data_IF_924781462676
#
_entry.id   IF_924781462676
#
_cell.length_a   1.000
_cell.length_b   1.000
_cell.length_c   1.000
_cell.angle_alpha   90.00
_cell.angle_beta   90.00
_cell.angle_gamma   90.00
#
_symmetry.space_group_name_H-M   'P 1'
#
loop_
_entity.id
_entity.type
_entity.pdbx_description
1 polymer ?
#
# COMPACT_ATOMS: atom_id res chain seq x y z
N UNK A 1 -16.26 -21.94 -7.36
CA UNK A 1 -16.57 -20.81 -7.38
C UNK A 1 -17.48 -20.13 -5.77
N UNK A 2 -16.84 -19.25 -5.11
CA UNK A 2 -17.42 -18.62 -3.66
C UNK A 2 -18.68 -18.06 -4.39
N UNK A 3 -19.87 -19.24 -3.68
CA UNK A 3 -20.70 -18.38 -4.25
C UNK A 3 -22.00 -17.84 -3.43
N UNK A 4 -21.14 -17.48 -2.03
CA UNK A 4 -21.96 -16.51 -1.08
C UNK A 4 -22.24 -15.12 -1.31
N UNK A 5 -22.83 -13.91 -0.81
CA UNK A 5 -22.93 -12.79 -1.45
C UNK A 5 -21.44 -12.00 -0.35
N UNK A 6 -21.08 -11.53 -1.16
CA UNK A 6 -20.35 -10.25 -0.61
C UNK A 6 -20.18 -9.56 0.94
N UNK A 7 -21.58 -9.44 0.59
CA UNK A 7 -22.26 -8.36 2.07
C UNK A 7 -23.16 -9.42 3.01
N UNK A 8 -22.95 -10.83 2.53
CA UNK A 8 -23.40 -11.62 3.61
C UNK A 8 -22.41 -11.99 4.82
N UNK A 9 -23.29 -12.90 5.30
CA UNK A 9 -22.51 -13.87 6.69
C UNK A 9 -21.04 -14.04 6.56
N UNK A 10 -20.31 -13.62 6.88
CA UNK A 10 -18.75 -14.04 7.02
C UNK A 10 -18.54 -15.28 8.15
N UNK A 11 -17.55 -16.01 7.83
CA UNK A 11 -17.29 -16.75 9.15
C UNK A 11 -16.74 -16.15 10.98
N UNK A 12 -15.76 -15.30 10.30
CA UNK A 12 -14.62 -14.42 11.35
C UNK A 12 -14.70 -12.99 10.59
N UNK A 13 -14.50 -12.10 11.73
CA UNK A 13 -14.49 -10.58 10.77
C UNK A 13 -12.60 -10.74 11.08
N UNK A 14 -11.77 -10.56 10.09
CA UNK A 14 -10.28 -10.45 10.42
C UNK A 14 -9.44 -9.29 10.81
N UNK A 15 -10.54 -8.26 9.89
CA UNK A 15 -9.76 -6.63 9.94
C UNK A 15 -10.64 -5.37 9.13
N UNK A 16 -10.25 -4.41 9.26
CA UNK A 16 -10.13 -3.55 8.33
C UNK A 16 -9.28 -2.69 7.55
N UNK A 17 -10.17 -1.67 6.73
CA UNK A 17 -9.20 -1.22 5.92
C UNK A 17 -10.21 0.27 5.85
N UNK A 18 -9.80 0.96 6.05
CA UNK A 18 -9.94 2.82 6.30
C UNK A 18 -9.30 3.78 5.07
N UNK A 19 -9.36 3.85 3.67
CA UNK A 19 -8.83 4.27 2.79
C UNK A 19 -8.87 6.01 2.88
N UNK A 20 -9.95 6.32 3.60
CA UNK A 20 -10.07 7.95 3.89
C UNK A 20 -9.18 8.56 5.29
N UNK A 21 -8.54 9.40 5.06
CA UNK A 21 -7.88 9.91 6.09
C UNK A 21 -9.00 11.06 6.74
N UNK A 22 -9.72 10.51 8.07
CA UNK A 22 -10.36 11.77 8.79
C UNK A 22 -9.48 12.72 9.54
N UNK A 23 -10.24 13.85 10.40
CA UNK A 23 -9.47 14.44 11.25
C UNK A 23 -9.38 14.29 12.42
N UNK A 24 -9.93 12.87 13.18
CA UNK A 24 -9.32 12.34 14.09
C UNK A 24 -8.36 11.10 14.17
N UNK A 25 -8.93 9.93 12.66
CA UNK A 25 -8.10 9.29 12.52
C UNK A 25 -7.60 8.97 11.06
N UNK A 26 -6.33 8.77 11.14
CA UNK A 26 -5.36 8.25 10.23
C UNK A 26 -6.49 7.28 9.40
N UNK A 27 -5.16 7.00 8.15
CA UNK A 27 -5.56 6.04 7.32
C UNK A 27 -5.04 4.54 7.49
N UNK A 28 -5.32 3.29 7.88
CA UNK A 28 -5.78 2.79 8.17
C UNK A 28 -5.68 1.05 8.08
N UNK A 29 -5.39 0.50 8.19
CA UNK A 29 -4.96 -0.69 7.98
C UNK A 29 -4.61 -2.08 8.93
N UNK A 30 -5.44 -2.57 9.67
CA UNK A 30 -5.57 -3.52 10.39
C UNK A 30 -6.18 -4.96 10.17
N UNK A 31 -5.28 -5.92 10.65
CA UNK A 31 -5.30 -7.02 10.61
C UNK A 31 -5.19 -7.63 12.47
N UNK A 32 -5.73 -8.70 12.41
CA UNK A 32 -5.94 -9.88 13.60
C UNK A 32 -5.11 -10.84 13.08
N UNK A 33 -3.28 -10.57 13.18
CA UNK A 33 -2.93 -11.31 12.38
C UNK A 33 -2.36 -12.98 13.00
N UNK A 34 -2.64 -13.65 14.22
CA UNK A 34 -2.93 -14.83 14.26
C UNK A 34 -4.04 -15.32 13.46
N UNK A 35 -5.15 -14.64 13.71
CA UNK A 35 -6.33 -15.33 12.94
C UNK A 35 -6.17 -15.30 11.01
N UNK A 36 -5.30 -14.62 10.80
CA UNK A 36 -4.67 -14.99 9.08
C UNK A 36 -4.05 -15.34 9.79
N UNK A 37 -3.11 -15.68 9.84
CA UNK A 37 -2.15 -16.95 9.53
C UNK A 37 -2.73 -18.21 10.01
N UNK A 38 -4.20 -18.53 10.77
CA UNK A 38 -4.01 -19.97 11.07
C UNK A 38 -5.12 -19.97 9.54
N UNK A 39 -5.69 -19.24 9.07
CA UNK A 39 -6.63 -18.99 7.87
C UNK A 39 -6.03 -19.69 6.74
N UNK A 40 -4.53 -18.87 6.83
CA UNK A 40 -4.03 -19.16 4.92
C UNK A 40 -3.18 -20.64 5.63
N UNK A 41 -3.32 -21.06 6.67
CA UNK A 41 -2.84 -22.42 6.81
C UNK A 41 -3.71 -22.82 7.09
N UNK A 42 -4.91 -23.36 6.67
CA UNK A 42 -5.71 -23.93 6.15
C UNK A 42 -6.32 -24.06 4.62
N UNK A 43 -5.51 -23.30 4.30
CA UNK A 43 -5.52 -23.15 2.61
C UNK A 43 -6.37 -22.05 2.05
N UNK A 44 -6.58 -21.09 2.65
CA UNK A 44 -7.45 -19.73 2.35
C UNK A 44 -6.35 -18.98 1.51
N UNK A 45 -7.15 -19.08 0.23
CA UNK A 45 -6.67 -17.99 -0.41
C UNK A 45 -7.13 -16.47 -0.74
N UNK A 46 -6.30 -15.61 -0.13
CA UNK A 46 -6.60 -14.39 -0.09
C UNK A 46 -6.63 -13.81 -1.95
N UNK A 47 -7.68 -12.78 -1.55
CA UNK A 47 -7.91 -12.11 -3.42
C UNK A 47 -6.45 -10.66 -3.99
N UNK A 48 -6.41 -10.71 -4.55
CA UNK A 48 -5.31 -9.87 -4.97
C UNK A 48 -4.44 -8.56 -3.86
N UNK A 49 -5.68 -7.79 -3.94
CA UNK A 49 -5.31 -6.28 -2.99
C UNK A 49 -4.96 -7.23 -1.24
N UNK A 50 -5.62 -7.91 -0.68
CA UNK A 50 -5.38 -8.47 0.45
C UNK A 50 -4.41 -9.01 0.42
N UNK A 51 -3.60 -9.55 -0.85
CA UNK A 51 -2.20 -10.31 -0.54
C UNK A 51 -1.23 -9.08 -0.38
N UNK A 52 -1.47 -8.10 -1.53
CA UNK A 52 -0.62 -6.96 -1.59
C UNK A 52 -0.23 -6.16 -0.38
N UNK A 53 -1.46 -6.46 0.63
CA UNK A 53 -1.61 -5.75 2.06
C UNK A 53 -0.85 -6.96 2.83
N UNK A 54 -0.63 -8.16 3.01
CA UNK A 54 -0.08 -8.47 3.57
C UNK A 54 1.07 -8.94 3.05
N UNK A 55 1.54 -8.85 2.15
CA UNK A 55 2.88 -8.70 1.62
C UNK A 55 4.15 -7.36 2.30
N UNK A 56 2.96 -5.92 2.71
CA UNK A 56 3.84 -5.44 3.77
C UNK A 56 4.12 -6.00 4.97
N UNK A 57 3.39 -7.00 5.64
CA UNK A 57 3.65 -7.42 7.20
C UNK A 57 4.18 -8.53 6.61
N UNK A 58 5.05 -8.55 5.59
CA UNK A 58 5.54 -9.82 5.69
C UNK A 58 5.31 -11.19 5.82
N UNK A 59 3.92 -11.58 5.90
CA UNK A 59 3.10 -12.90 6.09
C UNK A 59 2.88 -13.72 4.40
N UNK A 60 2.98 -12.83 3.44
CA UNK A 60 2.92 -13.28 2.10
C UNK A 60 3.99 -12.90 1.39
N UNK A 61 4.20 -13.52 0.46
CA UNK A 61 5.44 -12.85 -0.89
C UNK A 61 4.15 -12.28 -2.11
N UNK A 62 4.95 -10.62 -1.89
CA UNK A 62 4.10 -9.86 -3.05
C UNK A 62 3.82 -11.22 -4.61
N UNK A 63 1.90 -10.53 -5.13
CA UNK A 63 1.84 -10.92 -6.00
C UNK A 63 2.88 -10.79 -7.03
N UNK A 64 3.02 -12.22 -7.82
CA UNK A 64 3.89 -12.01 -8.87
C UNK A 64 4.07 -11.31 -10.26
N UNK A 65 2.66 -10.79 -10.65
CA UNK A 65 2.46 -9.76 -11.55
C UNK A 65 2.67 -8.66 -11.52
N UNK A 66 2.96 -8.33 -9.77
CA UNK A 66 3.45 -6.91 -9.29
C UNK A 66 4.97 -6.85 -9.19
N UNK A 67 5.62 -8.06 -9.61
CA UNK A 67 7.60 -7.86 -9.35
C UNK A 67 7.87 -6.90 -10.33
N UNK A 68 7.98 -5.73 -10.19
CA UNK A 68 8.34 -4.88 -11.61
C UNK A 68 10.29 -5.45 -11.59
N UNK A 69 10.64 -5.49 -12.64
CA UNK A 69 12.04 -5.63 -12.91
C UNK A 69 12.93 -4.24 -12.50
N UNK A 70 13.92 -4.71 -12.41
CA UNK A 70 15.31 -3.80 -11.74
C UNK A 70 15.28 -2.69 -12.63
N UNK A 71 15.19 -3.21 -13.75
CA UNK A 71 15.31 -1.99 -15.31
C UNK A 71 13.67 -0.99 -15.31
N UNK A 72 12.55 -1.72 -14.92
CA UNK A 72 11.51 -0.98 -14.61
C UNK A 72 11.53 0.01 -13.33
N UNK A 73 12.33 -0.67 -12.17
CA UNK A 73 12.48 0.42 -11.07
C UNK A 73 13.61 1.35 -11.07
N UNK A 74 14.55 1.20 -12.01
CA UNK A 74 15.36 2.36 -12.58
C UNK A 74 14.81 2.87 -13.44
N UNK A 75 14.22 3.11 -14.61
CA UNK A 75 13.41 3.59 -15.55
C UNK A 75 12.27 4.64 -14.23
N UNK A 76 11.97 4.13 -13.60
CA UNK A 76 10.75 4.89 -12.87
C UNK A 76 11.58 5.63 -11.41
N UNK A 77 12.98 5.67 -11.27
CA UNK A 77 13.47 6.33 -10.86
C UNK A 77 14.04 7.60 -11.16
N UNK A 78 13.49 8.80 -10.49
CA UNK A 78 13.98 10.15 -11.62
C UNK A 78 15.63 10.47 -11.05
N UNK A 79 16.31 11.01 -12.37
CA UNK A 79 18.27 11.31 -12.59
C UNK A 79 18.07 12.29 -11.35
N UNK A 80 18.95 12.58 -10.46
CA UNK A 80 19.12 13.40 -9.07
C UNK A 80 19.49 14.45 -9.57
N UNK A 81 19.76 15.12 -11.09
CA UNK A 81 19.92 16.22 -11.32
C UNK A 81 18.25 16.73 -11.24
N UNK A 82 17.02 16.13 -11.51
CA UNK A 82 16.00 16.52 -11.66
C UNK A 82 15.68 17.02 -10.21
N UNK A 83 16.10 16.42 -8.98
CA UNK A 83 15.61 16.56 -7.80
C UNK A 83 16.59 18.01 -6.70
N UNK A 84 17.69 18.56 -7.30
CA UNK A 84 17.95 19.13 -7.56
C UNK A 84 18.08 20.57 -8.14
N UNK A 85 17.62 20.57 -9.25
CA UNK A 85 17.19 22.03 -9.97
C UNK A 85 15.48 21.82 -9.65
N UNK A 86 14.52 21.09 -8.83
CA UNK A 86 13.62 21.58 -8.39
C UNK A 86 13.85 22.25 -7.27
N UNK A 87 15.09 21.56 -6.28
CA UNK A 87 15.35 22.32 -4.95
C UNK A 87 15.66 23.75 -5.03
N UNK A 88 16.84 23.74 -6.18
CA UNK A 88 17.46 25.47 -6.62
C UNK A 88 16.01 25.78 -6.81
N UNK A 89 15.06 25.62 -7.60
CA UNK A 89 13.68 26.28 -8.50
C UNK A 89 12.98 26.79 -7.40
N UNK A 90 12.46 25.93 -6.05
CA UNK A 90 12.08 26.07 -4.79
C UNK A 90 12.56 27.22 -3.75
N UNK A 91 13.84 26.92 -4.03
CA UNK A 91 14.70 28.39 -3.11
C UNK A 91 14.45 29.44 -3.83
N UNK A 92 14.41 29.47 -5.18
CA UNK A 92 14.27 31.03 -5.72
C UNK A 92 13.23 31.09 -5.72
N UNK A 93 12.35 30.51 -5.94
CA UNK A 93 10.70 30.78 -5.62
C UNK A 93 10.48 31.16 -3.82
N UNK A 94 11.08 30.79 -3.01
CA UNK A 94 10.64 31.23 -1.73
C UNK A 94 11.87 32.60 -1.47
N UNK A 95 12.62 32.56 -2.42
CA UNK A 95 13.70 34.08 -2.15
C UNK A 95 12.89 34.92 -2.44
N UNK A 96 12.36 35.06 -3.75
CA UNK A 96 11.53 36.01 -4.50
C UNK A 96 10.17 36.43 -4.09
N UNK A 97 9.38 35.47 -3.22
CA UNK A 97 8.72 35.68 -2.24
C UNK A 97 8.62 36.07 -0.91
N UNK A 98 10.13 36.19 -0.42
CA UNK A 98 10.62 36.70 0.80
C UNK A 98 11.01 38.11 0.42
N UNK A 99 11.55 38.34 -0.96
CA UNK A 99 11.72 40.39 -1.26
C UNK A 99 10.91 40.49 -1.84
N UNK A 100 9.72 40.27 -1.85
CA UNK A 100 8.25 40.87 -2.30
C UNK A 100 7.68 41.00 -0.65
#
# INVERSE_FOLDING_TARGET
>A
ANRKNLKGRFVEHVGYWSPRQGVALQRQIVFNIPRVKYWISCGAVPTEKVQKFLSLWSILPRPWYQQRSEEELAALRKPESEWTDKERMKEERKRKRRER
#
